data_IF_823822186851
#
_entry.id   IF_823822186851
#
_cell.length_a   1.000
_cell.length_b   1.000
_cell.length_c   1.000
_cell.angle_alpha   90.00
_cell.angle_beta   90.00
_cell.angle_gamma   90.00
#
_symmetry.space_group_name_H-M   'P 1'
#
loop_
_entity.id
_entity.type
_entity.pdbx_description
1 polymer ?
#
# COMPACT_ATOMS: atom_id res chain seq x y z
N UNK A 1 2.42 -8.05 -9.02
CA UNK A 1 1.15 -8.04 -9.00
C UNK A 1 0.36 -7.35 -9.89
N UNK A 2 -0.31 -7.54 -10.54
CA UNK A 2 -1.20 -6.66 -11.44
C UNK A 2 -3.04 -6.64 -10.54
N UNK A 3 -3.29 -7.51 -9.83
CA UNK A 3 -4.31 -7.20 -8.98
C UNK A 3 -4.26 -7.04 -7.91
N UNK A 4 -3.36 -6.62 -7.18
CA UNK A 4 -3.70 -5.89 -5.99
C UNK A 4 -3.58 -4.38 -6.41
N UNK A 5 -2.79 -3.73 -7.75
CA UNK A 5 -2.69 -2.07 -8.36
C UNK A 5 -4.46 -1.93 -8.66
N UNK A 6 -4.86 -3.08 -9.47
CA UNK A 6 -6.78 -3.07 -9.87
C UNK A 6 -7.26 -2.71 -8.37
N UNK A 7 -6.75 -3.42 -7.42
CA UNK A 7 -8.16 -3.27 -5.88
C UNK A 7 -7.44 -1.93 -5.31
N UNK A 8 -6.06 -1.18 -5.49
CA UNK A 8 -5.58 -0.40 -4.92
C UNK A 8 -6.80 1.06 -5.49
N UNK A 9 -6.44 1.22 -6.84
CA UNK A 9 -7.66 1.69 -7.99
C UNK A 9 -9.25 2.02 -7.82
N UNK A 10 -9.37 0.74 -7.73
CA UNK A 10 -11.01 0.60 -7.99
C UNK A 10 -11.71 0.34 -6.47
N UNK A 11 -10.75 -0.17 -5.77
CA UNK A 11 -11.73 -0.66 -4.53
C UNK A 11 -12.01 0.86 -3.08
N UNK A 12 -12.89 0.11 -2.19
CA UNK A 12 -13.26 1.61 -1.28
C UNK A 12 -11.96 1.80 -0.33
N UNK A 13 -11.62 2.52 0.60
CA UNK A 13 -10.94 2.84 1.36
C UNK A 13 -10.79 1.81 2.63
N UNK A 14 -11.69 1.19 2.84
CA UNK A 14 -11.39 -0.23 4.12
C UNK A 14 -11.12 -0.95 3.35
N UNK A 15 -11.21 -1.90 2.24
CA UNK A 15 -11.16 -2.67 1.91
C UNK A 15 -9.71 -2.32 1.48
N UNK A 16 -8.81 -1.36 1.01
CA UNK A 16 -7.55 -0.81 0.75
C UNK A 16 -7.03 -0.98 2.03
N UNK A 17 -7.85 -0.33 2.81
CA UNK A 17 -7.06 -0.29 4.11
C UNK A 17 -6.74 -1.33 4.99
N UNK A 18 -7.64 -2.55 5.08
CA UNK A 18 -7.36 -3.78 5.50
C UNK A 18 -6.35 -4.68 4.75
N UNK A 19 -6.18 -4.65 3.32
CA UNK A 19 -5.41 -5.31 2.11
C UNK A 19 -4.06 -4.51 2.77
N UNK A 20 -3.40 -3.92 2.55
CA UNK A 20 -2.42 -2.97 2.80
C UNK A 20 -1.77 -2.68 4.19
N UNK A 21 -2.72 -3.35 5.69
CA UNK A 21 -2.58 -3.65 6.67
C UNK A 21 -2.09 -5.22 6.73
N UNK A 22 -2.54 -6.04 6.75
CA UNK A 22 -1.96 -7.55 6.43
C UNK A 22 -1.20 -7.52 5.10
N UNK A 23 -0.75 -6.95 4.39
CA UNK A 23 0.61 -7.51 3.29
C UNK A 23 1.74 -6.18 4.27
N UNK A 24 1.56 -5.51 4.74
CA UNK A 24 2.88 -4.71 5.33
C UNK A 24 2.96 -4.58 6.59
N UNK A 25 2.05 -5.35 7.47
CA UNK A 25 2.65 -5.59 8.65
C UNK A 25 2.30 -7.22 9.30
N UNK A 26 1.10 -7.55 8.66
CA UNK A 26 0.85 -9.57 8.73
C UNK A 26 1.42 -10.18 8.15
N UNK A 27 1.93 -10.17 7.02
CA UNK A 27 2.40 -10.98 5.93
C UNK A 27 3.82 -11.29 6.59
N UNK A 28 4.28 -12.65 5.84
CA UNK A 28 5.91 -13.16 6.68
C UNK A 28 6.75 -12.57 6.02
N UNK A 29 8.07 -12.27 6.39
CA UNK A 29 9.01 -11.50 5.41
C UNK A 29 9.11 -12.24 4.04
N UNK A 30 9.00 -13.58 4.19
CA UNK A 30 8.93 -14.03 2.27
C UNK A 30 7.83 -13.95 1.63
N UNK A 31 6.82 -13.01 1.76
CA UNK A 31 5.65 -13.17 1.02
C UNK A 31 5.19 -11.11 1.08
N UNK A 32 6.12 -10.84 1.59
CA UNK A 32 6.04 -9.41 1.85
C UNK A 32 6.23 -8.53 0.35
N UNK A 33 5.20 -7.71 0.54
CA UNK A 33 5.49 -6.80 -0.65
C UNK A 33 6.90 -6.09 -1.25
N UNK A 34 7.27 -5.71 -1.86
CA UNK A 34 8.39 -5.41 -2.49
C UNK A 34 8.92 -3.62 -2.16
N UNK A 35 9.81 -2.75 -2.22
CA UNK A 35 9.86 -1.41 -1.87
C UNK A 35 9.38 -1.16 -2.93
N UNK A 36 9.83 -1.36 -4.06
CA UNK A 36 9.16 -1.11 -5.60
C UNK A 36 7.70 -1.25 -5.48
N UNK A 37 7.08 -1.96 -5.28
CA UNK A 37 5.52 -1.99 -5.27
C UNK A 37 4.61 -1.45 -4.35
N UNK A 38 5.38 -1.35 -2.98
CA UNK A 38 4.73 -0.27 -2.27
C UNK A 38 5.03 1.22 -2.62
N UNK A 39 6.16 1.60 -3.18
CA UNK A 39 6.06 2.45 -3.78
C UNK A 39 5.02 3.07 -5.04
N UNK A 40 4.89 2.04 -6.02
CA UNK A 40 3.81 2.16 -6.97
C UNK A 40 2.32 2.25 -6.18
N UNK A 41 1.93 1.41 -5.28
CA UNK A 41 0.74 1.95 -4.63
C UNK A 41 0.68 3.38 -3.37
N UNK A 42 1.74 3.40 -3.37
CA UNK A 42 1.48 4.93 -2.20
C UNK A 42 1.39 5.87 -3.78
N UNK A 43 1.85 6.18 -4.70
CA UNK A 43 1.63 7.30 -6.14
C UNK A 43 0.25 7.02 -6.59
N UNK A 44 -0.65 5.64 -6.72
CA UNK A 44 -1.93 5.30 -7.14
C UNK A 44 -2.70 6.61 -6.01
N UNK A 45 -2.53 5.48 -4.55
CA UNK A 45 -3.49 6.38 -3.43
C UNK A 45 -3.56 7.94 -3.35
N UNK A 46 -2.08 8.74 -3.54
CA UNK A 46 -2.13 10.17 -3.39
C UNK A 46 -2.45 10.05 -4.77
N UNK A 47 -2.02 9.58 -6.04
CA UNK A 47 -2.83 10.17 -7.02
C UNK A 47 -4.61 10.08 -6.98
N UNK A 48 -5.40 9.32 -6.38
CA UNK A 48 -6.58 9.07 -6.21
C UNK A 48 -7.27 10.57 -4.96
N UNK A 49 -6.14 10.72 -4.34
CA UNK A 49 -6.20 11.67 -3.29
C UNK A 49 -7.22 11.96 -2.28
N UNK A 50 -7.62 12.76 -1.60
CA UNK A 50 -8.90 12.88 -0.46
C UNK A 50 -8.49 12.42 1.04
N UNK A 51 -9.20 11.36 0.91
CA UNK A 51 -9.15 10.38 2.03
C UNK A 51 -8.16 9.18 1.62
N UNK A 52 -7.88 8.85 0.77
CA UNK A 52 -6.52 7.80 0.28
C UNK A 52 -5.46 8.19 0.08
N UNK A 53 -4.70 9.39 0.36
CA UNK A 53 -3.67 10.32 0.79
C UNK A 53 -3.64 9.55 2.43
N UNK A 54 -4.50 9.62 3.00
CA UNK A 54 -3.86 8.84 4.35
C UNK A 54 -3.27 7.50 4.63
N UNK A 55 -3.92 6.29 3.28
CA UNK A 55 -2.97 5.10 2.79
C UNK A 55 -2.15 5.78 2.32
N UNK A 56 -1.99 6.33 1.19
CA UNK A 56 -0.37 6.48 0.84
C UNK A 56 0.71 6.60 1.89
N UNK A 57 0.33 7.39 2.99
CA UNK A 57 1.32 7.86 3.88
C UNK A 57 1.91 6.38 4.66
N UNK A 58 0.60 5.10 4.79
CA UNK A 58 1.25 4.22 5.50
C UNK A 58 1.90 3.32 4.77
N UNK A 59 1.94 3.43 3.38
CA UNK A 59 3.08 3.15 2.32
C UNK A 59 4.22 3.45 2.62
N UNK A 60 4.26 5.04 2.68
CA UNK A 60 5.37 5.78 2.32
C UNK A 60 6.45 5.85 4.09
N UNK A 61 5.24 5.23 4.81
CA UNK A 61 6.05 5.02 6.51
C UNK A 61 6.71 3.89 6.39
N UNK A 62 6.27 2.75 5.84
CA UNK A 62 6.48 1.24 5.94
C UNK A 62 7.87 1.70 4.89
N UNK A 63 8.11 1.80 3.95
CA UNK A 63 8.82 2.65 2.71
C UNK A 63 10.07 3.02 3.65
N UNK A 64 10.19 4.20 4.38
CA UNK A 64 11.04 4.76 5.53
C UNK A 64 11.55 3.86 6.57
N UNK A 65 10.92 2.98 6.72
CA UNK A 65 11.04 1.75 8.36
C UNK A 65 11.90 0.63 7.15
N UNK A 66 11.79 0.46 5.47
CA UNK A 66 12.41 -0.48 5.26
C UNK A 66 13.75 0.04 4.47
N UNK A 67 13.79 1.36 4.26
CA UNK A 67 14.86 2.15 3.79
C UNK A 67 16.17 2.62 4.96
N UNK A 68 15.42 2.68 6.39
CA UNK A 68 16.68 2.63 7.47
C UNK A 68 17.62 1.47 7.98
#
# INVERSE_FOLDING_TARGET
MTELKQLIQTESIPVIEETLDFLLYECSIDDAPSAEEVAQWRDILAARGGKFLRLSKICQTWLDEEAA
#
